data_IF_844016515250
#
_entry.id   IF_844016515250
#
_cell.length_a   1.000
_cell.length_b   1.000
_cell.length_c   1.000
_cell.angle_alpha   90.00
_cell.angle_beta   90.00
_cell.angle_gamma   90.00
#
_symmetry.space_group_name_H-M   'P 1'
#
loop_
_entity.id
_entity.type
_entity.pdbx_description
1 polymer ?
#
# COMPACT_ATOMS: atom_id res chain seq x y z
N UNK A 1 31.74 25.01 31.22
CA UNK A 1 30.38 24.21 31.35
C UNK A 1 29.32 24.92 31.31
N UNK A 2 28.39 24.37 30.40
CA UNK A 2 28.37 22.55 29.69
C UNK A 2 27.18 22.62 29.02
N UNK A 3 27.20 22.25 27.87
CA UNK A 3 25.75 22.42 26.82
C UNK A 3 24.71 21.44 27.58
N UNK A 4 23.63 22.35 27.83
CA UNK A 4 22.48 21.84 28.43
C UNK A 4 21.27 21.47 26.92
N UNK A 5 22.21 21.12 25.83
CA UNK A 5 21.30 20.42 24.95
C UNK A 5 20.58 18.92 25.77
N UNK A 6 19.48 19.58 26.11
CA UNK A 6 18.25 18.36 26.37
C UNK A 6 17.56 18.68 25.14
N UNK A 7 17.75 17.95 24.35
CA UNK A 7 17.25 17.90 22.78
C UNK A 7 16.67 16.31 23.49
N UNK A 8 15.97 16.02 24.20
CA UNK A 8 14.72 14.61 24.29
C UNK A 8 13.71 15.36 23.31
N UNK A 9 13.82 14.68 22.03
CA UNK A 9 13.15 15.00 21.02
C UNK A 9 13.03 13.40 21.36
N UNK A 10 11.50 13.24 22.02
CA UNK A 10 11.61 11.34 22.01
C UNK A 10 10.74 11.13 20.32
N UNK A 11 11.85 11.33 19.49
CA UNK A 11 11.25 11.24 17.96
C UNK A 11 10.29 9.63 18.21
N UNK A 12 8.72 9.99 17.88
CA UNK A 12 7.85 9.17 18.00
C UNK A 12 8.34 8.12 16.89
N UNK A 13 7.99 7.05 17.21
CA UNK A 13 8.55 5.70 16.45
C UNK A 13 7.34 5.97 15.41
N UNK A 14 7.64 5.64 14.09
CA UNK A 14 6.87 5.40 13.04
C UNK A 14 5.33 4.51 13.41
N UNK A 15 5.69 3.76 13.83
CA UNK A 15 5.19 2.40 13.99
C UNK A 15 3.81 2.81 15.26
N UNK A 16 4.16 3.64 16.50
CA UNK A 16 3.15 4.35 17.24
C UNK A 16 2.49 5.21 16.62
N UNK A 17 2.58 5.91 15.56
CA UNK A 17 2.05 6.73 14.97
C UNK A 17 1.10 6.06 14.02
N UNK A 18 1.31 5.01 13.41
CA UNK A 18 0.48 3.95 12.40
C UNK A 18 -0.55 3.26 13.41
N UNK A 19 -0.51 2.99 14.62
CA UNK A 19 -1.04 2.56 15.68
C UNK A 19 -2.35 3.37 16.07
N UNK A 20 -1.78 4.67 16.31
CA UNK A 20 -2.72 5.97 16.72
C UNK A 20 -3.64 6.09 15.77
N UNK A 21 -3.39 6.02 14.59
CA UNK A 21 -4.19 6.28 13.28
C UNK A 21 -4.87 5.30 12.77
N UNK A 22 -4.79 3.77 13.20
CA UNK A 22 -5.55 3.17 13.40
C UNK A 22 -6.51 2.43 13.98
N UNK A 23 -5.94 3.06 15.33
CA UNK A 23 -7.08 3.13 16.28
C UNK A 23 -8.12 4.32 16.31
N UNK A 24 -7.39 5.47 15.67
CA UNK A 24 -8.30 6.36 15.19
C UNK A 24 -9.66 6.48 14.25
N UNK A 25 -9.24 5.64 13.64
CA UNK A 25 -9.99 4.83 12.15
C UNK A 25 -10.96 3.62 12.61
N UNK A 26 -10.97 3.26 13.89
CA UNK A 26 -11.60 1.97 14.73
C UNK A 26 -11.62 0.48 13.73
N UNK A 27 -10.41 0.53 13.26
CA UNK A 27 -9.49 -0.41 12.45
C UNK A 27 -8.54 -1.76 13.34
N UNK A 28 -9.10 -2.91 13.04
CA UNK A 28 -8.76 -3.94 13.94
C UNK A 28 -6.88 -3.63 12.91
N UNK A 29 -6.06 -4.28 14.14
CA UNK A 29 -4.81 -4.30 14.31
C UNK A 29 -4.07 -5.09 15.05
N UNK A 30 -3.03 -5.83 14.75
CA UNK A 30 -2.02 -6.64 15.21
C UNK A 30 -0.43 -5.94 15.17
N UNK A 31 0.36 -5.70 16.83
CA UNK A 31 0.96 -5.13 16.60
C UNK A 31 2.08 -6.42 16.92
N UNK A 32 2.93 -6.68 15.57
CA UNK A 32 3.43 -8.22 15.41
C UNK A 32 5.31 -7.84 16.38
N UNK A 33 5.49 -6.70 16.34
CA UNK A 33 6.55 -6.23 17.03
C UNK A 33 6.80 -4.99 17.26
N UNK A 34 7.80 -4.28 17.48
CA UNK A 34 8.58 -2.65 17.97
C UNK A 34 8.45 -1.97 16.89
N UNK A 35 8.90 -2.91 15.74
CA UNK A 35 8.98 -2.56 14.28
C UNK A 35 7.87 -2.41 13.42
N UNK A 36 6.61 -3.13 13.55
CA UNK A 36 6.19 -3.92 12.43
C UNK A 36 4.41 -3.66 13.38
N UNK A 37 3.40 -3.78 12.40
CA UNK A 37 2.17 -3.65 12.13
C UNK A 37 1.45 -4.09 11.40
N UNK A 38 0.44 -4.72 11.70
CA UNK A 38 -0.45 -5.58 10.67
C UNK A 38 -2.23 -5.00 10.70
N UNK A 39 -2.99 -4.61 10.04
CA UNK A 39 -4.34 -4.20 9.97
C UNK A 39 -4.60 -4.60 8.83
N UNK A 40 -6.43 -4.75 8.97
CA UNK A 40 -7.15 -4.95 7.79
C UNK A 40 -8.02 -3.96 7.61
N UNK A 41 -8.46 -3.54 6.14
CA UNK A 41 -9.13 -2.30 5.86
C UNK A 41 -10.16 -2.83 4.84
N UNK A 42 -11.33 -2.62 5.12
CA UNK A 42 -12.64 -3.08 4.36
C UNK A 42 -12.85 -2.28 3.39
N UNK A 43 -12.47 -2.67 2.35
CA UNK A 43 -12.92 -1.70 0.93
C UNK A 43 -14.07 -2.50 0.09
N UNK A 44 -14.24 -1.66 -1.05
CA UNK A 44 -15.72 -1.66 -1.81
C UNK A 44 -15.59 -3.34 -2.40
N UNK A 45 -14.02 -3.97 -3.07
CA UNK A 45 -14.24 -5.01 -3.40
C UNK A 45 -13.67 -6.47 -2.73
N UNK A 46 -12.81 -5.90 -1.93
CA UNK A 46 -11.75 -6.54 -0.81
C UNK A 46 -11.30 -6.41 0.37
N UNK A 47 -11.20 -6.77 1.43
CA UNK A 47 -10.47 -6.87 2.93
C UNK A 47 -9.49 -6.69 2.47
N UNK A 48 -8.36 -5.71 2.56
CA UNK A 48 -7.54 -5.45 2.25
C UNK A 48 -6.22 -5.51 3.30
N UNK A 49 -5.04 -6.51 3.38
CA UNK A 49 -4.46 -6.75 4.35
C UNK A 49 -3.17 -5.72 4.29
N UNK A 50 -3.06 -4.93 5.41
CA UNK A 50 -1.82 -4.11 5.64
C UNK A 50 -0.77 -4.30 6.21
N UNK A 51 0.42 -3.99 6.27
CA UNK A 51 1.63 -4.27 7.13
C UNK A 51 2.50 -2.99 6.88
N UNK A 52 2.40 -2.52 7.78
CA UNK A 52 3.99 -1.93 8.16
C UNK A 52 4.72 -1.72 8.86
N UNK A 53 6.16 -1.65 7.95
CA UNK A 53 7.19 -2.13 8.94
C UNK A 53 8.18 -1.02 9.07
N UNK A 54 8.96 -0.12 10.19
CA UNK A 54 9.94 0.18 9.99
C UNK A 54 11.32 -0.28 10.07
N UNK A 55 11.91 0.29 8.82
CA UNK A 55 13.79 0.16 8.11
C UNK A 55 14.30 0.74 8.86
N UNK A 56 15.35 0.44 10.17
CA UNK A 56 16.20 1.79 10.66
C UNK A 56 17.12 2.09 9.61
N UNK A 57 17.65 1.06 9.27
CA UNK A 57 19.01 0.60 8.16
C UNK A 57 18.57 1.33 7.11
N UNK A 58 17.26 1.43 6.28
CA UNK A 58 17.10 1.73 5.27
C UNK A 58 16.35 3.71 5.69
N UNK A 59 16.49 3.66 6.70
CA UNK A 59 15.71 4.99 7.23
C UNK A 59 14.48 5.08 6.49
N UNK A 60 13.31 3.88 5.99
CA UNK A 60 12.04 4.14 5.10
C UNK A 60 10.55 3.15 6.34
N UNK A 61 9.79 3.76 6.21
CA UNK A 61 8.87 3.30 6.29
C UNK A 61 8.44 2.34 5.35
N UNK A 62 8.54 1.26 5.23
CA UNK A 62 7.11 0.57 3.81
C UNK A 62 6.06 -0.29 4.32
N UNK A 63 5.34 0.03 3.53
CA UNK A 63 3.61 -0.41 3.64
C UNK A 63 3.73 -1.47 2.67
N UNK A 64 3.28 -2.43 2.79
CA UNK A 64 2.48 -3.44 2.21
C UNK A 64 0.90 -3.29 2.32
N UNK A 65 0.29 -3.47 1.16
CA UNK A 65 -0.99 -3.48 1.18
C UNK A 65 -1.54 -4.68 0.33
N UNK A 66 -1.83 -5.85 1.01
CA UNK A 66 -2.29 -7.29 0.06
C UNK A 66 -3.64 -8.12 -0.15
N UNK A 67 -3.93 -8.75 -1.29
CA UNK A 67 -5.13 -9.24 -1.09
C UNK A 67 -4.55 -10.36 -1.99
N UNK A 68 -5.69 -11.47 -1.71
CA UNK A 68 -5.33 -12.73 -2.50
C UNK A 68 -6.46 -12.74 -3.74
N UNK A 69 -5.72 -13.41 -4.83
CA UNK A 69 -6.59 -13.71 -6.11
C UNK A 69 -6.03 -14.64 -6.48
N UNK A 70 -6.60 -15.77 -7.21
CA UNK A 70 -6.01 -17.10 -8.19
C UNK A 70 -6.56 -17.21 -9.90
N UNK A 71 -5.50 -15.90 -10.32
CA UNK A 71 -5.72 -15.96 -11.85
C UNK A 71 -5.59 -17.25 -12.04
N UNK A 72 -6.39 -17.75 -13.17
CA UNK A 72 -5.92 -18.73 -14.27
C UNK A 72 -4.05 -18.47 -14.56
N UNK A 73 -3.35 -19.39 -14.79
CA UNK A 73 -2.03 -19.53 -14.92
C UNK A 73 -1.94 -19.38 -16.69
N UNK A 74 -2.90 -19.47 -16.92
CA UNK A 74 -3.00 -18.83 -19.13
C UNK A 74 -2.72 -17.49 -18.70
N UNK A 75 -3.41 -16.77 -17.76
CA UNK A 75 -3.37 -15.36 -17.67
C UNK A 75 -2.24 -14.31 -17.15
N UNK A 76 -1.53 -15.15 -16.53
CA UNK A 76 -0.01 -14.39 -16.06
C UNK A 76 0.56 -13.99 -16.58
N UNK A 77 0.86 -14.37 -17.85
CA UNK A 77 1.49 -13.05 -19.00
C UNK A 77 0.75 -11.82 -19.03
N UNK A 78 -0.63 -11.97 -19.09
CA UNK A 78 -1.20 -10.80 -19.49
C UNK A 78 -1.65 -10.11 -18.56
N UNK A 79 -1.39 -10.37 -17.01
CA UNK A 79 -1.85 -9.58 -15.46
C UNK A 79 -0.31 -8.72 -15.51
N UNK A 80 0.73 -9.81 -15.92
CA UNK A 80 1.99 -9.06 -15.62
C UNK A 80 2.21 -7.53 -16.59
N UNK A 81 1.49 -7.87 -18.12
CA UNK A 81 1.16 -6.52 -18.71
C UNK A 81 0.47 -5.53 -18.29
N UNK A 82 -0.42 -5.94 -17.74
CA UNK A 82 -1.54 -5.21 -16.60
C UNK A 82 -0.49 -4.41 -15.51
N UNK A 83 -0.09 -5.20 -15.20
CA UNK A 83 0.22 -4.51 -13.49
C UNK A 83 1.89 -3.43 -14.55
N UNK A 84 2.35 -3.68 -15.47
CA UNK A 84 3.13 -2.58 -15.98
C UNK A 84 2.29 -1.08 -16.32
N UNK A 85 1.11 -1.42 -16.97
CA UNK A 85 0.21 -0.25 -17.19
C UNK A 85 0.07 0.45 -16.12
N UNK A 86 -0.31 -0.74 -14.78
CA UNK A 86 -0.85 0.16 -14.05
C UNK A 86 0.31 0.76 -13.02
N UNK A 87 1.10 0.59 -13.15
CA UNK A 87 2.41 1.40 -12.44
C UNK A 87 3.07 2.37 -13.37
N UNK A 88 2.57 2.43 -14.96
CA UNK A 88 2.84 3.60 -15.27
C UNK A 88 1.85 5.04 -14.69
N UNK A 89 0.81 4.61 -14.35
CA UNK A 89 -0.20 5.39 -13.97
C UNK A 89 -0.03 5.69 -12.18
N UNK A 90 0.72 4.89 -11.83
CA UNK A 90 1.01 4.88 -10.12
C UNK A 90 2.53 5.78 -9.46
N UNK A 91 1.99 6.75 -9.35
CA UNK A 91 3.10 7.49 -8.99
C UNK A 91 3.89 7.63 -7.41
N UNK A 92 2.86 6.92 -6.63
CA UNK A 92 3.22 6.91 -5.25
C UNK A 92 3.57 5.86 -4.67
N UNK A 93 3.79 4.50 -5.21
CA UNK A 93 4.19 2.78 -5.41
C UNK A 93 4.27 2.18 -6.03
N UNK A 94 4.34 1.15 -6.01
CA UNK A 94 4.10 0.05 -7.51
C UNK A 94 3.15 -1.21 -6.94
N UNK A 95 3.02 -1.87 -7.55
CA UNK A 95 1.82 -3.13 -8.00
C UNK A 95 2.75 -4.27 -8.16
N UNK A 96 3.02 -5.27 -7.56
CA UNK A 96 3.21 -6.64 -8.01
C UNK A 96 2.76 -7.90 -7.80
N UNK A 97 3.04 -8.96 -8.50
CA UNK A 97 2.28 -9.70 -8.12
C UNK A 97 3.37 -11.34 -7.35
N UNK A 98 2.82 -12.00 -6.46
CA UNK A 98 3.61 -13.05 -6.13
C UNK A 98 2.70 -14.21 -6.20
N UNK A 99 3.40 -15.22 -7.74
CA UNK A 99 2.46 -15.97 -7.66
C UNK A 99 2.79 -17.03 -6.71
N UNK A 100 3.64 -17.63 -6.01
CA UNK A 100 3.70 -18.70 -5.51
C UNK A 100 2.87 -18.41 -4.14
N UNK A 101 1.99 -17.21 -3.78
CA UNK A 101 1.37 -17.31 -2.41
C UNK A 101 -0.02 -16.87 -3.29
N UNK A 102 -0.20 -16.77 -4.52
CA UNK A 102 -1.35 -15.87 -5.02
C UNK A 102 -1.69 -14.73 -4.34
N UNK A 103 -0.97 -13.92 -4.23
CA UNK A 103 -1.15 -12.58 -4.07
C UNK A 103 -0.58 -11.26 -4.48
N UNK A 104 -1.70 -10.35 -4.51
CA UNK A 104 -1.65 -9.07 -5.46
C UNK A 104 -1.53 -8.17 -4.03
N UNK A 105 0.55 -7.65 -4.73
CA UNK A 105 0.90 -6.83 -3.37
C UNK A 105 0.68 -5.32 -4.01
N UNK A 106 0.59 -4.23 -3.25
CA UNK A 106 0.91 -2.70 -3.57
C UNK A 106 2.46 -2.18 -2.40
N UNK A 107 2.94 -2.18 -2.96
CA UNK A 107 4.32 -1.00 -1.94
C UNK A 107 4.51 0.03 -2.28
N UNK A 108 4.79 0.75 -1.05
CA UNK A 108 4.73 2.22 -0.87
C UNK A 108 6.34 1.84 0.27
N UNK A 109 6.98 2.93 -0.37
CA UNK A 109 8.38 2.80 0.64
C UNK A 109 8.10 4.75 1.16
N UNK A 110 8.12 5.23 2.38
CA UNK A 110 8.11 6.37 2.94
C UNK A 110 9.90 6.59 3.56
N UNK A 111 10.57 7.27 2.74
CA UNK A 111 11.76 7.53 2.85
C UNK A 111 11.97 8.76 3.96
N UNK A 112 12.76 8.75 4.94
CA UNK A 112 12.75 9.64 5.47
C UNK A 112 13.74 9.70 6.37
N UNK A 113 14.94 9.59 5.23
CA UNK A 113 16.57 9.82 5.48
C UNK A 113 16.91 11.13 6.09
N UNK A 114 18.49 11.15 6.31
CA UNK A 114 18.75 12.44 7.15
C UNK A 114 17.89 12.68 8.15
N UNK A 115 17.53 11.84 9.67
CA UNK A 115 16.90 11.93 10.82
C UNK A 115 15.13 12.85 10.71
N UNK A 116 14.58 12.34 9.32
CA UNK A 116 12.97 13.18 9.11
C UNK A 116 12.46 12.02 10.13
N UNK A 117 10.75 12.25 11.01
CA UNK A 117 10.19 11.62 11.34
C UNK A 117 9.34 11.43 10.49
N UNK A 118 8.21 10.20 10.37
CA UNK A 118 6.44 10.59 9.58
C UNK A 118 6.06 11.12 10.61
N UNK A 119 5.10 12.03 9.53
CA UNK A 119 4.55 13.29 10.21
C UNK A 119 2.86 11.97 9.83
N UNK A 120 1.92 11.73 10.93
CA UNK A 120 0.48 11.54 10.78
C UNK A 120 -0.10 11.65 9.56
N UNK A 121 -0.06 12.74 9.04
CA UNK A 121 -0.79 12.97 7.53
C UNK A 121 0.22 12.00 6.48
N UNK A 122 1.37 12.17 6.69
CA UNK A 122 2.26 11.26 5.83
C UNK A 122 1.92 9.75 5.94
N UNK A 123 1.61 9.05 7.29
CA UNK A 123 1.09 7.85 6.86
C UNK A 123 -0.62 7.66 6.56
N UNK A 124 -1.38 8.78 6.86
CA UNK A 124 -2.49 8.39 6.27
C UNK A 124 -2.62 8.68 5.03
N UNK A 125 -1.64 9.49 4.10
CA UNK A 125 -1.39 9.62 2.60
C UNK A 125 -1.38 8.11 2.09
N UNK A 126 -0.20 7.22 2.97
CA UNK A 126 0.81 6.37 2.24
C UNK A 126 -0.78 5.17 2.57
N UNK A 127 -1.35 4.47 3.39
CA UNK A 127 -2.72 3.91 3.38
C UNK A 127 -3.63 4.21 2.92
N UNK A 128 -3.61 5.45 2.83
CA UNK A 128 -4.90 6.28 1.69
C UNK A 128 -4.30 6.01 0.01
N UNK A 129 -3.52 6.02 -0.18
CA UNK A 129 -2.39 5.89 -1.43
C UNK A 129 -2.83 4.30 -1.70
N UNK A 130 -2.72 3.20 -0.66
CA UNK A 130 -2.27 2.12 -1.22
C UNK A 130 -3.90 1.28 -1.41
N UNK A 131 -4.79 1.77 -0.11
CA UNK A 131 -6.31 1.41 -0.15
C UNK A 131 -7.09 1.32 -1.27
N UNK A 132 -6.74 3.26 -2.31
CA UNK A 132 -7.45 3.78 -3.02
C UNK A 132 -6.91 3.42 -4.55
N UNK A 133 -5.83 2.88 -4.36
CA UNK A 133 -5.08 2.46 -5.84
C UNK A 133 -5.57 0.63 -6.34
N UNK A 134 -5.40 0.08 -4.78
CA UNK A 134 -6.13 -1.64 -4.90
C UNK A 134 -7.32 -1.27 -5.54
N UNK A 135 -8.21 -0.28 -4.47
CA UNK A 135 -10.12 -0.33 -5.45
C UNK A 135 -9.89 0.19 -6.77
N UNK A 136 -9.13 1.22 -6.92
CA UNK A 136 -9.19 1.30 -8.60
C UNK A 136 -9.02 0.68 -9.38
N UNK A 137 -8.10 -0.10 -9.27
CA UNK A 137 -7.45 -1.14 -10.20
C UNK A 137 -8.16 -2.96 -10.14
N UNK A 138 -8.25 -2.99 -9.15
CA UNK A 138 -8.86 -4.03 -8.77
C UNK A 138 -10.26 -4.47 -10.06
N UNK A 139 -11.35 -3.49 -10.48
CA UNK A 139 -11.97 -3.95 -11.74
C UNK A 139 -11.22 -4.27 -13.23
N UNK A 140 -10.22 -3.48 -13.40
CA UNK A 140 -9.25 -3.68 -14.22
C UNK A 140 -8.37 -5.40 -14.20
N UNK A 141 -8.03 -5.63 -13.34
CA UNK A 141 -7.38 -6.39 -12.96
C UNK A 141 -8.46 -7.70 -13.17
N UNK A 142 -9.74 -8.05 -13.03
CA UNK A 142 -10.85 -8.52 -12.85
C UNK A 142 -11.01 -8.89 -14.29
N UNK A 143 -11.28 -7.75 -15.24
CA UNK A 143 -11.31 -7.73 -16.72
C UNK A 143 -10.27 -8.55 -17.52
N UNK A 144 -9.43 -8.51 -17.12
CA UNK A 144 -7.85 -9.02 -17.57
C UNK A 144 -8.18 -10.52 -17.75
N UNK A 145 -7.84 -10.64 -15.81
CA UNK A 145 -8.19 -12.06 -15.62
C UNK A 145 -8.88 -12.98 -15.75
N UNK A 146 -10.75 -12.64 -15.74
CA UNK A 146 -11.42 -13.79 -15.89
C UNK A 146 -12.16 -12.90 -16.96
N UNK A 147 -12.44 -11.59 -17.36
CA UNK A 147 -13.42 -11.51 -18.76
C UNK A 147 -12.56 -11.67 -20.08
N UNK A 148 -11.58 -11.92 -20.41
CA UNK A 148 -10.70 -11.93 -21.16
C UNK A 148 -10.70 -11.10 -22.50
N UNK A 149 -10.26 -9.77 -21.43
CA UNK A 149 -10.33 -8.61 -22.25
C UNK A 149 -8.71 -8.42 -22.55
N UNK A 150 -8.45 -7.49 -23.13
CA UNK A 150 -6.76 -7.12 -22.88
C UNK A 150 -6.37 -6.18 -21.92
N UNK A 151 -4.90 -6.28 -22.05
CA UNK A 151 -4.62 -5.31 -20.88
C UNK A 151 -4.93 -3.84 -21.10
N UNK A 152 -4.77 -3.59 -22.36
CA UNK A 152 -5.06 -2.27 -22.79
C UNK A 152 -6.57 -1.52 -22.78
N UNK A 153 -7.43 -2.62 -22.98
CA UNK A 153 -8.60 -2.28 -22.86
C UNK A 153 -9.61 -2.11 -21.38
N UNK A 154 -9.12 -2.96 -20.66
CA UNK A 154 -9.09 -3.40 -19.21
C UNK A 154 -8.69 -1.65 -18.27
N UNK A 155 -7.55 -1.17 -18.57
CA UNK A 155 -6.86 0.04 -17.63
C UNK A 155 -7.72 1.27 -17.87
N UNK A 156 -8.63 1.27 -19.34
CA UNK A 156 -9.73 2.44 -19.31
C UNK A 156 -10.73 2.19 -18.28
N UNK A 157 -11.68 1.39 -17.85
CA UNK A 157 -12.44 1.10 -16.78
C UNK A 157 -11.35 1.95 -15.56
N UNK A 158 -10.28 1.60 -14.93
CA UNK A 158 -9.75 2.39 -13.95
C UNK A 158 -9.51 3.76 -14.23
N UNK A 159 -9.71 3.98 -15.19
CA UNK A 159 -9.01 5.58 -15.64
C UNK A 159 -10.56 6.09 -15.41
N UNK A 160 -11.54 5.59 -16.04
CA UNK A 160 -12.99 5.98 -16.01
C UNK A 160 -13.35 6.45 -14.84
N UNK A 161 -13.30 5.33 -13.87
CA UNK A 161 -13.76 5.50 -12.32
C UNK A 161 -12.98 6.28 -11.97
N UNK A 162 -11.64 7.21 -12.18
CA UNK A 162 -11.12 8.19 -11.60
C UNK A 162 -11.43 9.21 -11.91
N UNK A 163 -12.12 8.72 -12.75
CA UNK A 163 -12.79 11.06 -13.92
C UNK A 163 -14.02 10.73 -12.88
N UNK A 164 -14.72 10.17 -12.76
CA UNK A 164 -16.28 9.63 -12.38
C UNK A 164 -16.65 10.45 -10.70
N UNK A 165 -15.58 10.29 -10.39
CA UNK A 165 -15.44 10.79 -8.65
C UNK A 165 -14.80 12.45 -8.54
N UNK A 166 -14.64 13.21 -8.91
CA UNK A 166 -14.90 14.76 -9.23
C UNK A 166 -15.66 15.52 -9.19
#
# INVERSE_FOLDING_TARGET
MALSEFHLDDDIHPIDIVENLAAHHDWDFDRIGDDQIAMAVEGQWRTYSLTLAWSAYEETLRLVCSYEMEPPEVKIPQLYELINLMNDQCWAGGFTYWADHKVMLYRYGLVLAGGQSASPQQVDAMIHAAVSNCERYYPAIQLTTWAERSPSEAIGVAIAEAYGRA
#
